data_IF_809306404886
#
_entry.id   IF_809306404886
#
_cell.length_a   1.000
_cell.length_b   1.000
_cell.length_c   1.000
_cell.angle_alpha   90.00
_cell.angle_beta   90.00
_cell.angle_gamma   90.00
#
_symmetry.space_group_name_H-M   'P 1'
#
loop_
_entity.id
_entity.type
_entity.pdbx_description
1 polymer ?
#
# COMPACT_ATOMS: atom_id res chain seq x y z
N UNK A 1 19.21 -11.75 57.23
CA UNK A 1 17.93 -11.81 56.18
C UNK A 1 18.05 -10.91 55.24
N UNK A 2 18.75 -10.35 54.51
CA UNK A 2 18.32 -9.59 53.85
C UNK A 2 17.90 -9.95 52.52
N UNK A 3 16.39 -9.42 52.18
CA UNK A 3 15.16 -9.53 51.45
C UNK A 3 16.14 -8.98 50.16
N UNK A 4 16.56 -9.32 49.38
CA UNK A 4 16.44 -8.92 47.93
C UNK A 4 15.20 -8.66 47.42
N UNK A 5 14.99 -7.28 47.34
CA UNK A 5 13.99 -6.33 47.24
C UNK A 5 14.67 -5.98 45.50
N UNK A 6 13.86 -6.81 44.79
CA UNK A 6 14.45 -6.69 43.23
C UNK A 6 13.67 -5.89 42.96
N UNK A 7 14.12 -4.07 43.17
CA UNK A 7 13.59 -2.89 42.98
C UNK A 7 12.93 -3.27 41.04
N UNK A 8 11.90 -3.28 40.97
CA UNK A 8 11.06 -3.47 39.66
C UNK A 8 11.61 -2.28 38.85
N UNK A 9 12.49 -2.39 37.71
CA UNK A 9 13.29 -1.04 36.86
C UNK A 9 11.87 -0.38 36.24
N UNK A 10 11.82 0.67 36.43
CA UNK A 10 10.80 1.35 35.62
C UNK A 10 11.60 1.64 34.48
N UNK A 11 11.11 1.10 33.37
CA UNK A 11 11.80 1.93 31.72
C UNK A 11 10.45 2.80 31.11
N UNK A 12 10.85 3.72 30.65
CA UNK A 12 9.90 5.08 29.92
C UNK A 12 9.09 3.67 29.31
N UNK A 13 8.21 4.42 28.85
CA UNK A 13 7.41 3.91 27.84
C UNK A 13 7.84 4.82 26.23
N UNK A 14 7.85 3.60 25.13
CA UNK A 14 8.63 4.16 24.33
C UNK A 14 8.17 3.34 22.67
N UNK A 15 7.85 3.77 21.67
CA UNK A 15 7.66 3.46 20.62
C UNK A 15 8.31 3.28 19.80
N UNK A 16 9.10 2.47 18.98
CA UNK A 16 10.48 2.68 17.57
C UNK A 16 9.29 3.46 16.45
N UNK A 17 10.17 3.01 15.39
CA UNK A 17 10.00 4.16 14.15
C UNK A 17 8.59 3.58 13.75
N UNK A 18 7.61 4.48 13.63
CA UNK A 18 6.20 4.24 13.14
C UNK A 18 6.45 4.76 11.11
N UNK A 19 5.96 3.64 10.32
CA UNK A 19 6.07 3.96 8.85
C UNK A 19 5.24 5.74 8.89
N UNK A 20 5.49 6.28 7.58
CA UNK A 20 4.83 7.25 7.13
C UNK A 20 3.62 7.71 6.72
N UNK A 21 3.74 6.58 5.89
CA UNK A 21 2.69 5.84 5.09
C UNK A 21 2.37 4.50 5.04
N UNK A 22 1.37 3.92 5.56
CA UNK A 22 0.76 2.46 5.35
C UNK A 22 -0.41 2.20 4.07
N UNK A 23 0.00 1.19 3.57
CA UNK A 23 -1.22 1.09 2.37
C UNK A 23 -2.48 0.13 3.18
N UNK A 24 -3.40 0.29 2.50
CA UNK A 24 -4.64 -0.38 2.64
C UNK A 24 -3.92 -2.26 2.65
N UNK A 25 -4.57 -3.21 3.25
CA UNK A 25 -4.37 -4.44 3.25
C UNK A 25 -3.02 -4.93 3.53
N UNK A 26 -2.48 -3.77 4.16
CA UNK A 26 -1.28 -3.72 4.67
C UNK A 26 -0.95 -4.48 6.53
N UNK A 27 0.06 -5.16 6.64
CA UNK A 27 0.22 -5.42 8.01
C UNK A 27 1.31 -4.46 8.52
N UNK A 28 1.17 -3.73 9.59
CA UNK A 28 2.31 -2.83 10.02
C UNK A 28 2.74 -3.61 11.99
N UNK A 29 3.84 -4.03 11.54
CA UNK A 29 4.36 -4.36 13.25
C UNK A 29 4.90 -3.55 14.22
N UNK A 30 4.02 -2.71 15.03
CA UNK A 30 4.61 -1.48 16.04
C UNK A 30 5.81 -2.44 16.96
N UNK A 31 6.54 -1.45 17.71
CA UNK A 31 7.65 -2.32 18.08
C UNK A 31 7.90 -1.18 19.74
N UNK A 32 8.40 -1.61 20.41
CA UNK A 32 8.76 -0.61 21.88
C UNK A 32 9.19 -1.20 23.03
N UNK A 33 9.47 0.01 24.02
CA UNK A 33 9.81 -0.65 25.63
C UNK A 33 9.12 0.26 26.18
N UNK A 34 8.91 -0.69 27.35
CA UNK A 34 7.94 -0.28 28.82
C UNK A 34 8.82 -1.34 29.99
N UNK A 35 7.35 -0.91 30.86
CA UNK A 35 8.15 -1.65 32.25
C UNK A 35 7.36 -2.89 32.27
N UNK A 36 8.84 -3.84 32.47
CA UNK A 36 8.43 -5.39 32.06
C UNK A 36 7.08 -5.96 32.99
N UNK A 37 6.54 -6.48 32.30
CA UNK A 37 5.35 -7.59 32.88
C UNK A 37 4.19 -6.56 33.10
N UNK A 38 4.18 -5.22 32.81
CA UNK A 38 2.91 -4.42 33.17
C UNK A 38 2.44 -4.63 31.35
N UNK A 39 1.32 -4.08 31.53
CA UNK A 39 0.11 -3.85 30.09
C UNK A 39 -0.17 -2.44 29.66
N UNK A 40 -0.23 -2.19 28.20
CA UNK A 40 -0.02 -1.26 27.76
C UNK A 40 -1.59 -1.56 26.77
N UNK A 41 -2.22 -0.66 26.66
CA UNK A 41 -3.41 -0.23 25.64
C UNK A 41 -2.88 0.40 24.50
N UNK A 42 -3.15 -0.08 23.13
CA UNK A 42 -3.22 0.96 21.90
C UNK A 42 -4.28 0.43 21.26
N UNK A 43 -4.12 2.04 21.16
CA UNK A 43 -5.71 2.25 20.16
C UNK A 43 -5.81 3.11 18.87
N UNK A 44 -6.03 2.67 17.79
CA UNK A 44 -6.08 3.22 16.47
C UNK A 44 -7.55 4.39 16.55
N UNK A 45 -6.66 5.64 16.05
CA UNK A 45 -7.81 6.44 15.50
C UNK A 45 -7.47 7.17 14.09
N UNK A 46 -8.69 7.03 13.63
CA UNK A 46 -8.95 7.74 12.30
C UNK A 46 -9.02 9.20 12.06
N UNK A 47 -9.03 9.99 10.89
CA UNK A 47 -9.00 11.23 10.68
C UNK A 47 -10.17 11.98 11.09
N UNK A 48 -11.38 11.75 11.70
CA UNK A 48 -12.21 12.07 12.57
C UNK A 48 -11.84 12.34 14.44
N UNK A 49 -10.73 11.25 14.58
CA UNK A 49 -10.53 11.35 15.87
C UNK A 49 -11.56 10.31 16.40
N UNK A 50 -12.56 9.31 15.82
CA UNK A 50 -12.54 8.43 16.30
C UNK A 50 -12.15 6.85 16.22
N UNK A 51 -12.14 6.06 17.08
CA UNK A 51 -11.26 4.92 17.65
C UNK A 51 -11.64 4.19 16.77
N UNK A 52 -11.18 3.20 15.78
CA UNK A 52 -11.26 2.08 14.89
C UNK A 52 -10.98 0.87 15.42
N UNK A 53 -9.69 0.87 16.35
CA UNK A 53 -9.43 -0.53 16.94
C UNK A 53 -8.87 0.14 18.16
N UNK A 54 -9.27 -0.92 19.43
CA UNK A 54 -8.48 -1.11 20.94
C UNK A 54 -8.07 -2.17 21.29
N UNK A 55 -6.97 -2.31 21.54
CA UNK A 55 -6.16 -3.83 22.19
C UNK A 55 -5.28 -3.42 23.01
N UNK A 56 -5.41 -4.27 24.37
CA UNK A 56 -4.12 -4.48 25.54
C UNK A 56 -3.52 -5.56 25.43
N UNK A 57 -2.18 -5.18 25.42
CA UNK A 57 -1.33 -6.37 25.36
C UNK A 57 -0.44 -6.53 26.98
N UNK A 58 0.34 -7.44 27.04
CA UNK A 58 1.16 -7.70 28.16
C UNK A 58 2.63 -7.34 27.74
N UNK A 59 3.84 -6.56 28.22
CA UNK A 59 4.89 -6.25 28.23
C UNK A 59 6.01 -7.22 28.43
N UNK A 60 6.72 -7.93 28.02
CA UNK A 60 7.71 -9.12 27.99
C UNK A 60 8.29 -8.46 29.38
N UNK A 61 8.75 -9.77 29.73
CA UNK A 61 9.81 -9.87 30.88
C UNK A 61 11.26 -9.10 30.48
N UNK A 62 11.46 -9.14 29.27
CA UNK A 62 12.51 -8.26 29.22
C UNK A 62 12.31 -6.65 28.68
N UNK A 63 11.12 -6.27 28.80
CA UNK A 63 10.40 -5.28 28.74
C UNK A 63 9.87 -4.68 27.05
N UNK A 64 9.91 -5.62 26.33
CA UNK A 64 9.75 -5.06 25.11
C UNK A 64 8.45 -6.11 24.91
N UNK A 65 7.72 -4.42 23.63
CA UNK A 65 6.48 -5.04 23.55
C UNK A 65 6.28 -5.08 21.59
N UNK A 66 5.65 -6.08 20.76
CA UNK A 66 4.83 -5.72 20.08
C UNK A 66 3.54 -5.68 19.65
N UNK A 67 3.06 -5.02 18.61
CA UNK A 67 1.52 -5.07 17.98
C UNK A 67 2.06 -5.30 17.06
N UNK A 68 1.02 -6.05 16.07
CA UNK A 68 0.74 -6.22 14.60
C UNK A 68 -0.91 -5.78 14.24
N UNK A 69 -0.71 -4.55 13.60
CA UNK A 69 -1.94 -4.39 13.10
C UNK A 69 -1.94 -4.67 11.79
N UNK A 70 -3.65 -5.20 11.12
CA UNK A 70 -4.20 -5.18 10.09
C UNK A 70 -4.41 -4.25 9.46
N UNK A 71 -4.08 -3.16 8.59
CA UNK A 71 -5.10 -1.91 7.88
C UNK A 71 -5.95 -2.91 6.70
N UNK A 72 -7.23 -2.95 7.48
CA UNK A 72 -8.57 -3.66 6.58
C UNK A 72 -8.45 -2.56 4.85
N UNK A 73 -8.54 -3.92 4.17
CA UNK A 73 -9.06 -2.98 2.71
C UNK A 73 -10.38 -2.20 2.99
N UNK A 74 -11.33 -2.34 3.66
CA UNK A 74 -12.31 -1.73 3.49
C UNK A 74 -11.84 -0.40 4.26
N UNK A 75 -10.60 0.11 5.20
CA UNK A 75 -10.78 1.41 5.67
C UNK A 75 -10.35 2.56 4.98
N UNK A 76 -11.29 3.99 5.31
CA UNK A 76 -11.23 4.63 4.74
C UNK A 76 -9.24 5.21 4.50
N UNK A 77 -8.96 5.67 3.45
CA UNK A 77 -7.54 6.34 3.33
C UNK A 77 -7.92 7.93 3.76
N UNK A 78 -6.15 8.48 4.82
CA UNK A 78 -6.29 9.65 5.63
C UNK A 78 -5.35 9.43 6.81
N UNK A 79 -5.56 10.25 7.01
CA UNK A 79 -3.90 10.63 8.14
C UNK A 79 -4.93 10.01 9.50
N UNK A 80 -4.19 9.27 10.23
CA UNK A 80 -4.63 8.44 11.30
C UNK A 80 -3.87 8.34 12.22
N UNK A 81 -4.25 7.84 13.37
CA UNK A 81 -3.19 8.41 14.52
C UNK A 81 -2.96 6.75 15.66
N UNK A 82 -2.14 5.90 16.16
CA UNK A 82 -1.86 5.50 17.00
C UNK A 82 -1.35 5.79 18.20
N UNK A 83 -1.92 5.27 19.36
CA UNK A 83 -2.00 6.03 20.80
C UNK A 83 -1.59 4.64 21.61
N UNK A 84 -0.40 4.72 22.42
CA UNK A 84 -0.18 3.75 23.52
C UNK A 84 -0.20 4.40 24.86
N UNK A 85 -0.73 3.72 25.33
CA UNK A 85 -1.18 4.30 27.26
C UNK A 85 -0.75 2.76 28.10
N UNK A 86 0.46 3.21 29.19
CA UNK A 86 0.67 2.17 30.30
C UNK A 86 0.01 2.97 31.74
N UNK A 87 -1.31 3.87 31.65
CA UNK A 87 -1.13 4.37 32.25
C UNK A 87 -1.15 5.45 33.12
N UNK A 88 0.21 5.77 32.79
CA UNK A 88 0.87 6.47 33.26
C UNK A 88 1.48 7.43 32.29
N UNK A 89 1.83 7.29 31.20
CA UNK A 89 2.55 7.75 30.08
C UNK A 89 1.41 7.56 28.74
N UNK A 90 1.39 8.32 28.00
CA UNK A 90 0.15 8.44 26.59
C UNK A 90 1.63 8.78 25.40
N UNK A 91 2.04 7.85 24.39
CA UNK A 91 3.03 8.03 23.56
C UNK A 91 1.68 8.15 21.93
N UNK A 92 1.63 9.06 21.30
CA UNK A 92 0.99 9.47 19.88
C UNK A 92 1.79 9.37 18.97
N UNK A 93 1.67 8.55 17.63
CA UNK A 93 1.83 8.43 16.11
C UNK A 93 0.93 8.97 15.48
N UNK A 94 1.11 9.88 14.18
CA UNK A 94 0.61 10.13 12.89
C UNK A 94 1.10 8.93 11.78
N UNK A 95 0.57 8.92 11.29
CA UNK A 95 0.64 8.00 10.07
C UNK A 95 -0.48 8.50 8.68
N UNK A 96 0.03 8.23 7.46
CA UNK A 96 -1.08 8.46 6.81
C UNK A 96 -1.57 7.26 6.15
N UNK A 97 -2.77 6.20 5.64
CA UNK A 97 -3.28 5.13 5.00
C UNK A 97 -3.82 5.52 4.14
N UNK A 98 -2.66 5.39 3.15
CA UNK A 98 -3.10 5.06 1.44
C UNK A 98 -3.59 3.90 0.79
N UNK A 99 -3.85 4.76 -0.01
CA UNK A 99 -4.42 3.25 -1.37
C UNK A 99 -2.99 2.63 -1.67
N UNK A 100 -3.49 1.19 -1.73
CA UNK A 100 -2.17 0.28 -2.50
C UNK A 100 -1.76 0.87 -3.80
N UNK A 101 -0.40 1.33 -4.48
CA UNK A 101 -0.89 1.06 -5.59
C UNK A 101 -0.86 -0.03 -6.67
N UNK A 102 -2.35 -0.04 -7.11
CA UNK A 102 -2.43 -1.27 -7.44
C UNK A 102 -2.68 -1.73 -8.78
N UNK A 103 -2.30 -0.69 -9.75
CA UNK A 103 -2.36 -0.71 -11.69
C UNK A 103 -0.36 -0.91 -11.27
N UNK A 104 -0.32 -2.43 -11.82
CA UNK A 104 0.71 -3.09 -12.49
C UNK A 104 0.44 -4.22 -13.36
N UNK A 105 0.90 -3.28 -14.77
CA UNK A 105 0.66 -3.83 -16.19
C UNK A 105 2.06 -3.63 -17.25
N UNK A 106 2.38 -4.86 -17.11
CA UNK A 106 3.51 -4.92 -18.19
C UNK A 106 3.13 -5.73 -19.54
N UNK A 107 3.69 -5.06 -20.80
CA UNK A 107 3.85 -6.06 -21.76
C UNK A 107 4.72 -7.29 -21.91
N UNK A 108 4.09 -8.36 -23.03
CA UNK A 108 4.66 -9.72 -22.90
C UNK A 108 6.70 -9.87 -23.60
N UNK A 109 6.19 -8.51 -24.70
CA UNK A 109 7.86 -7.98 -25.19
C UNK A 109 8.34 -6.23 -24.86
N UNK A 110 9.18 -6.33 -24.85
CA UNK A 110 9.77 -4.74 -24.87
C UNK A 110 9.44 -3.91 -26.17
N UNK A 111 10.00 -4.78 -27.46
CA UNK A 111 9.57 -4.29 -28.38
C UNK A 111 9.09 -5.14 -29.39
N UNK A 112 7.82 -4.05 -30.54
CA UNK A 112 7.02 -4.74 -31.80
C UNK A 112 7.31 -4.14 -32.86
N UNK A 113 6.92 -4.85 -33.86
CA UNK A 113 7.10 -4.77 -35.10
C UNK A 113 5.49 -3.79 -35.12
N UNK A 114 5.95 -3.11 -36.33
CA UNK A 114 4.17 -2.36 -37.05
C UNK A 114 3.05 -3.53 -37.32
N UNK A 115 2.04 -3.61 -36.91
CA UNK A 115 1.42 -4.82 -37.39
C UNK A 115 1.06 -6.04 -36.38
N UNK A 116 1.61 -5.68 -34.98
CA UNK A 116 1.71 -7.24 -34.32
C UNK A 116 0.46 -6.50 -33.47
N UNK A 117 0.46 -7.63 -32.39
CA UNK A 117 -0.34 -7.76 -31.46
C UNK A 117 0.71 -7.77 -30.11
N UNK A 118 0.03 -6.42 -29.28
CA UNK A 118 0.67 -6.17 -28.00
C UNK A 118 -0.22 -6.92 -27.07
N UNK A 119 0.53 -8.05 -25.96
CA UNK A 119 -0.52 -8.68 -25.31
C UNK A 119 -0.17 -8.13 -23.88
N UNK A 120 -0.77 -7.62 -23.20
CA UNK A 120 -0.31 -6.68 -21.24
C UNK A 120 -1.30 -7.83 -20.29
N UNK A 121 -0.41 -7.89 -19.17
CA UNK A 121 -0.63 -8.76 -18.09
C UNK A 121 -0.23 -8.03 -17.21
N UNK A 122 -1.09 -8.03 -15.93
CA UNK A 122 -0.98 -7.40 -14.52
C UNK A 122 -2.18 -7.82 -13.49
N UNK A 123 -2.32 -6.42 -12.33
CA UNK A 123 -2.99 -6.74 -11.95
C UNK A 123 -3.58 -5.41 -11.57
N UNK A 124 -4.56 -5.55 -11.00
CA UNK A 124 -5.69 -3.97 -10.84
C UNK A 124 -6.46 -4.20 -9.60
N UNK A 125 -7.20 -2.75 -9.41
CA UNK A 125 -8.57 -2.81 -7.96
C UNK A 125 -9.37 -3.68 -9.08
N UNK A 126 -9.62 -5.10 -8.10
CA UNK A 126 -10.87 -6.00 -8.42
C UNK A 126 -12.30 -4.96 -8.42
N UNK A 127 -12.88 -5.59 -9.03
CA UNK A 127 -14.91 -5.02 -9.09
C UNK A 127 -14.48 -3.77 -9.47
N UNK A 128 -13.98 -3.01 -10.35
CA UNK A 128 -13.90 -1.52 -10.68
C UNK A 128 -13.27 -1.06 -12.13
N UNK A 129 -14.06 -0.70 -12.25
CA UNK A 129 -14.07 0.13 -14.34
C UNK A 129 -12.43 0.29 -13.79
N UNK A 130 -11.60 0.56 -15.00
CA UNK A 130 -10.49 0.76 -15.76
C UNK A 130 -10.68 1.12 -17.09
N UNK A 131 -9.64 2.46 -17.00
CA UNK A 131 -9.72 2.94 -18.63
C UNK A 131 -8.21 2.92 -19.00
N UNK A 132 -8.16 2.24 -20.30
CA UNK A 132 -6.77 2.10 -20.66
C UNK A 132 -6.58 3.18 -21.58
N UNK A 133 -5.20 3.60 -22.28
CA UNK A 133 -5.22 4.67 -22.96
C UNK A 133 -4.02 4.37 -23.58
N UNK A 134 -3.65 4.28 -25.20
CA UNK A 134 -2.22 3.94 -25.18
C UNK A 134 -2.13 5.47 -26.54
N UNK A 135 -0.51 5.81 -26.55
CA UNK A 135 -0.11 6.82 -26.65
C UNK A 135 1.33 6.77 -27.57
N UNK A 136 1.24 7.12 -28.88
CA UNK A 136 2.32 6.80 -29.90
C UNK A 136 3.85 7.60 -29.54
N UNK A 137 4.82 7.68 -30.30
CA UNK A 137 6.12 7.99 -30.30
C UNK A 137 5.62 9.37 -30.02
N UNK A 138 4.65 10.20 -30.31
CA UNK A 138 4.58 11.32 -30.61
C UNK A 138 3.22 12.12 -29.92
N UNK A 139 2.87 11.33 -28.81
CA UNK A 139 1.65 11.78 -28.09
C UNK A 139 0.66 11.78 -28.72
N UNK A 140 0.28 10.85 -29.63
CA UNK A 140 -0.91 11.06 -30.00
C UNK A 140 -1.81 9.72 -29.48
N UNK A 141 -2.87 10.02 -29.28
CA UNK A 141 -4.24 8.75 -28.29
C UNK A 141 -4.44 7.61 -29.82
N UNK A 142 -3.86 6.85 -30.06
CA UNK A 142 -4.07 5.68 -30.68
C UNK A 142 -4.99 4.71 -30.60
N UNK A 143 -5.37 4.15 -29.17
CA UNK A 143 -6.57 3.74 -27.84
C UNK A 143 -6.69 3.90 -27.20
N UNK A 144 -7.88 3.76 -27.27
CA UNK A 144 -8.66 4.38 -25.67
C UNK A 144 -10.35 2.78 -25.27
N UNK A 145 -9.91 2.18 -24.32
CA UNK A 145 -11.37 2.04 -23.87
C UNK A 145 -11.39 1.22 -22.35
N UNK A 146 -12.70 1.59 -21.97
CA UNK A 146 -12.86 1.11 -20.74
C UNK A 146 -13.19 -0.59 -20.36
N UNK A 147 -13.19 -0.91 -18.99
CA UNK A 147 -13.75 -1.99 -19.05
C UNK A 147 -13.76 -2.43 -17.39
N UNK A 148 -14.36 -3.26 -17.31
CA UNK A 148 -14.58 -3.90 -15.73
C UNK A 148 -13.19 -5.10 -15.63
N UNK A 149 -12.79 -4.75 -14.07
CA UNK A 149 -11.42 -5.77 -13.56
C UNK A 149 -12.14 -6.97 -12.66
N UNK A 150 -12.29 -8.21 -13.14
CA UNK A 150 -12.86 -9.26 -12.51
C UNK A 150 -12.36 -9.21 -10.82
N UNK A 151 -13.05 -10.18 -10.29
CA UNK A 151 -13.07 -9.90 -8.82
C UNK A 151 -11.81 -10.10 -8.39
N UNK A 152 -10.71 -10.96 -9.25
CA UNK A 152 -9.25 -11.48 -8.61
C UNK A 152 -8.27 -10.05 -8.92
N UNK A 153 -8.86 -8.95 -9.30
CA UNK A 153 -7.87 -8.20 -10.12
C UNK A 153 -6.86 -8.78 -10.85
N UNK A 154 -7.19 -9.99 -11.84
CA UNK A 154 -6.11 -9.63 -12.70
C UNK A 154 -6.37 -8.97 -14.21
N UNK A 155 -5.82 -8.20 -14.71
CA UNK A 155 -5.43 -7.99 -16.20
C UNK A 155 -4.97 -8.90 -17.03
N UNK A 156 -5.44 -8.68 -17.91
CA UNK A 156 -5.04 -9.29 -19.58
C UNK A 156 -5.79 -8.68 -20.41
N UNK A 157 -5.09 -8.09 -21.55
CA UNK A 157 -6.11 -7.48 -22.79
C UNK A 157 -4.37 -7.49 -23.83
N UNK A 158 -5.40 -7.25 -24.84
CA UNK A 158 -4.49 -7.22 -25.96
C UNK A 158 -4.77 -5.94 -27.12
N UNK A 159 -3.73 -5.11 -27.59
CA UNK A 159 -3.81 -4.30 -28.59
C UNK A 159 -3.12 -4.56 -29.84
N UNK A 160 -3.58 -4.51 -31.15
CA UNK A 160 -3.36 -4.68 -32.40
C UNK A 160 -2.60 -3.17 -32.74
N UNK A 161 -1.56 -2.94 -32.84
CA UNK A 161 -0.82 -1.72 -33.32
C UNK A 161 -0.95 -1.90 -35.23
N UNK A 162 -1.29 -0.36 -35.43
CA UNK A 162 -1.29 -0.47 -36.34
C UNK A 162 -0.15 -0.54 -37.57
N UNK A 163 -0.25 -1.05 -38.97
CA UNK A 163 1.04 -1.19 -39.97
C UNK A 163 1.67 -0.38 -39.90
N UNK A 164 1.18 0.68 -40.27
CA UNK A 164 1.44 2.45 -40.64
C UNK A 164 1.04 3.17 -39.02
N UNK A 165 1.98 2.14 -38.15
CA UNK A 165 1.93 2.77 -36.85
C UNK A 165 3.48 3.95 -37.55
N UNK A 166 3.10 5.10 -36.10
CA UNK A 166 4.93 5.49 -36.28
C UNK A 166 5.78 4.92 -35.44
N UNK A 167 7.08 4.79 -35.52
CA UNK A 167 7.60 3.74 -34.84
C UNK A 167 8.49 5.08 -33.52
N UNK A 168 8.89 3.95 -32.04
CA UNK A 168 9.85 4.98 -31.52
C UNK A 168 8.73 3.88 -30.01
N UNK A 169 8.76 5.11 -29.12
CA UNK A 169 8.67 4.39 -27.68
C UNK A 169 6.91 5.12 -27.55
N UNK A 170 6.26 3.62 -27.29
CA UNK A 170 4.53 4.15 -26.73
C UNK A 170 4.70 3.77 -25.28
N UNK A 171 3.41 5.06 -24.73
CA UNK A 171 3.28 4.66 -23.45
C UNK A 171 1.51 4.27 -23.36
N UNK A 172 1.69 3.50 -22.32
CA UNK A 172 0.40 2.70 -22.44
C UNK A 172 -0.02 3.57 -20.56
N UNK A 173 -1.15 4.41 -20.68
CA UNK A 173 -1.72 4.69 -19.09
C UNK A 173 -2.90 4.04 -18.87
N UNK A 174 -3.00 3.27 -17.64
CA UNK A 174 -4.12 2.89 -17.15
C UNK A 174 -4.46 3.67 -15.75
N UNK A 175 -5.95 3.90 -15.93
CA UNK A 175 -6.56 4.86 -14.70
C UNK A 175 -7.78 4.15 -13.80
N UNK A 176 -7.99 4.06 -12.59
CA UNK A 176 -9.23 3.22 -11.75
C UNK A 176 -9.24 4.59 -10.63
N UNK A 177 -10.47 5.44 -10.86
CA UNK A 177 -10.03 6.36 -10.23
C UNK A 177 -8.97 7.45 -9.78
N UNK A 178 -8.71 8.18 -8.82
CA UNK A 178 -7.36 8.42 -9.01
C UNK A 178 -5.93 7.94 -8.87
N UNK A 179 -5.62 6.59 -9.09
CA UNK A 179 -4.99 5.55 -9.31
C UNK A 179 -4.54 5.64 -10.86
N UNK A 180 -3.39 5.48 -10.93
CA UNK A 180 -2.90 6.02 -12.81
C UNK A 180 -1.41 4.31 -12.53
N UNK A 181 -1.52 3.48 -13.35
CA UNK A 181 -0.61 2.83 -14.18
C UNK A 181 -0.10 2.91 -15.05
N UNK A 182 1.20 2.92 -15.50
CA UNK A 182 2.05 3.05 -17.02
C UNK A 182 3.05 1.92 -16.92
N UNK A 183 2.70 1.97 -18.15
CA UNK A 183 4.06 1.18 -18.84
C UNK A 183 4.41 1.83 -20.10
N UNK A 184 5.62 1.07 -20.90
CA UNK A 184 6.12 1.70 -21.66
C UNK A 184 6.78 0.01 -22.73
N UNK A 185 6.19 -0.11 -24.08
CA UNK A 185 7.25 -0.46 -25.01
C UNK A 185 7.52 0.15 -26.62
N UNK A 186 7.99 -0.34 -26.64
CA UNK A 186 9.00 -0.07 -28.52
C UNK A 186 8.00 -0.65 -29.62
N UNK A 187 7.71 0.01 -30.69
CA UNK A 187 7.69 -0.15 -31.81
C UNK A 187 8.43 0.00 -33.11
N UNK A 188 8.60 -0.51 -34.18
CA UNK A 188 10.06 -0.78 -34.73
C UNK A 188 11.25 -1.06 -34.52
N UNK A 189 12.19 -0.85 -35.60
CA UNK A 189 13.30 -1.34 -35.35
C UNK A 189 14.57 -0.52 -34.65
N UNK A 190 14.80 -1.35 -33.79
CA UNK A 190 15.96 -0.44 -32.96
C UNK A 190 17.26 0.40 -33.81
#
# INVERSE_FOLDING_TARGET
DSENRKIAQIVKLSIGNTPKDVKLGEAVIFTGMGTPNSTITISSKNNAGDIDHIETIQIGTDGKWNYEHLFSPDLEVGDMSIEIDDGKSRILRNFSVISPTLINILSEKTMYEPGETVSFNGVAIANKEISVILEDSIGVQVYSRSFSVGDLGNLSFEINISRDSVEGTYVLHLYQGDEEGITTFGVGQE
#
